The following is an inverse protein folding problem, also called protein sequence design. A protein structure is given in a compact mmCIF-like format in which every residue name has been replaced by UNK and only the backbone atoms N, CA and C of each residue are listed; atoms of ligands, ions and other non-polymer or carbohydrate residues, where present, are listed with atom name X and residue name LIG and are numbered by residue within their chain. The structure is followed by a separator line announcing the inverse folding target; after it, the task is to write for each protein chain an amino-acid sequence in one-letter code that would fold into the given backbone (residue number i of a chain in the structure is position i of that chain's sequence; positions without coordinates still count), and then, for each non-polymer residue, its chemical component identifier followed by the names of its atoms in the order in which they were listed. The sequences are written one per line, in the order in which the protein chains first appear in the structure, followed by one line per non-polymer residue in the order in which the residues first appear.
data_IF_396077765612
#
_entry.id   IF_396077765612
#
_cell.length_a   1.000
_cell.length_b   1.000
_cell.length_c   1.000
_cell.angle_alpha   90.00
_cell.angle_beta   90.00
_cell.angle_gamma   90.00
#
_symmetry.space_group_name_H-M   'P 1'
#
loop_
_entity.id
_entity.type
_entity.pdbx_description
1 polymer ?
#
# COMPACT_ATOMS: atom_id res chain seq x y z
N UNK A 1 9.93 -18.26 -9.00
CA UNK A 1 9.26 -16.97 -10.45
C UNK A 1 8.63 -16.06 -8.85
N UNK A 2 9.25 -14.80 -8.64
CA UNK A 2 8.07 -14.13 -7.82
C UNK A 2 7.29 -13.34 -8.44
N UNK A 3 5.89 -13.64 -7.57
CA UNK A 3 4.25 -13.09 -8.20
C UNK A 3 4.45 -11.91 -8.69
N UNK A 4 4.08 -11.08 -9.66
CA UNK A 4 3.91 -10.16 -10.58
C UNK A 4 2.40 -9.29 -9.92
N UNK A 5 1.84 -8.19 -9.53
CA UNK A 5 0.41 -7.82 -9.22
C UNK A 5 0.72 -6.89 -10.37
N UNK A 6 -0.26 -6.40 -11.07
CA UNK A 6 -0.41 -5.02 -12.31
C UNK A 6 -1.95 -4.57 -11.87
N UNK A 7 -1.54 -3.34 -11.46
CA UNK A 7 -3.01 -2.54 -11.03
C UNK A 7 -3.36 -1.70 -12.17
N UNK A 8 -4.22 -1.33 -12.59
CA UNK A 8 -4.43 -0.32 -13.62
C UNK A 8 -6.10 0.59 -13.12
N UNK A 9 -5.81 1.93 -13.05
CA UNK A 9 -6.99 2.66 -12.49
C UNK A 9 -6.62 3.80 -13.69
N UNK A 10 -7.77 3.85 -14.10
CA UNK A 10 -8.32 5.38 -15.09
C UNK A 10 -9.35 5.55 -14.70
N UNK A 11 -9.33 6.86 -14.63
CA UNK A 11 -10.37 7.70 -14.04
C UNK A 11 -11.37 7.29 -12.90
N UNK A 12 -10.67 6.31 -12.23
CA UNK A 12 -11.29 5.41 -11.23
C UNK A 12 -10.40 5.45 -9.60
N UNK A 13 -10.90 3.83 -8.96
CA UNK A 13 -10.16 4.22 -7.97
C UNK A 13 -10.37 2.94 -7.47
N UNK A 14 -8.95 2.25 -7.37
CA UNK A 14 -8.72 0.39 -7.34
C UNK A 14 -8.59 0.44 -5.71
N UNK A 15 -8.90 -0.51 -4.57
CA UNK A 15 -8.61 -0.44 -3.73
C UNK A 15 -8.00 -1.95 -3.24
N UNK A 16 -6.97 -2.37 -3.14
CA UNK A 16 -6.87 -3.78 -2.45
C UNK A 16 -6.10 -3.46 -1.16
N UNK A 17 -7.19 -3.92 -0.36
CA UNK A 17 -7.04 -4.52 1.27
C UNK A 17 -6.68 -5.58 1.86
N UNK A 18 -5.97 -5.52 2.97
CA UNK A 18 -6.03 -6.96 3.56
C UNK A 18 -4.89 -7.61 3.22
N UNK A 19 -5.07 -9.03 3.34
CA UNK A 19 -3.92 -10.00 3.15
C UNK A 19 -4.41 -10.30 2.02
N UNK A 20 -4.24 -9.74 0.73
CA UNK A 20 -5.14 -9.63 -0.26
C UNK A 20 -3.57 -10.25 -1.93
N UNK A 21 -2.66 -10.46 -1.42
CA UNK A 21 -1.57 -10.85 -2.60
C UNK A 21 0.09 -11.61 -1.59
N UNK A 22 0.17 -11.88 -1.79
CA UNK A 22 1.49 -12.34 -1.31
C UNK A 22 2.96 -12.06 -2.49
N UNK A 23 2.56 -10.96 -3.58
CA UNK A 23 3.60 -10.68 -4.70
C UNK A 23 4.78 -9.55 -3.82
N UNK A 24 5.73 -9.83 -4.74
CA UNK A 24 6.94 -9.00 -4.20
C UNK A 24 7.61 -7.93 -4.90
N UNK A 25 6.38 -7.70 -6.36
CA UNK A 25 6.69 -7.27 -7.56
C UNK A 25 5.38 -6.64 -7.80
N UNK A 26 5.10 -5.06 -8.40
CA UNK A 26 3.58 -4.52 -8.56
C UNK A 26 3.87 -3.67 -9.61
N UNK A 27 3.25 -3.65 -10.80
CA UNK A 27 3.26 -2.46 -12.02
C UNK A 27 2.19 -2.00 -11.40
N UNK A 28 1.91 -0.76 -11.53
CA UNK A 28 1.26 -0.12 -11.38
C UNK A 28 0.90 1.18 -12.47
N UNK A 29 -0.14 1.25 -13.38
CA UNK A 29 -0.87 1.99 -13.84
C UNK A 29 -1.86 3.00 -13.85
N UNK A 30 -1.76 4.60 -13.76
CA UNK A 30 -2.49 5.02 -13.16
C UNK A 30 -3.14 6.00 -13.43
N UNK A 31 -3.61 6.93 -14.14
CA UNK A 31 -4.55 7.77 -15.04
C UNK A 31 -5.74 8.32 -14.43
N UNK A 32 -5.65 10.12 -14.39
CA UNK A 32 -6.59 10.76 -13.66
C UNK A 32 -7.35 9.62 -12.69
N UNK A 33 -6.44 8.92 -11.62
CA UNK A 33 -7.47 7.90 -11.02
C UNK A 33 -6.57 7.75 -9.29
N UNK A 34 -7.09 6.90 -8.82
CA UNK A 34 -6.49 6.43 -7.83
C UNK A 34 -5.92 4.85 -7.35
N UNK A 35 -5.14 4.23 -6.90
CA UNK A 35 -4.98 3.57 -6.30
C UNK A 35 -4.82 3.04 -4.65
N UNK A 36 -5.06 2.06 -4.22
CA UNK A 36 -4.62 1.92 -2.48
C UNK A 36 -4.57 0.80 -2.20
N UNK A 37 -3.37 0.77 -2.05
CA UNK A 37 -2.87 -0.60 -1.12
C UNK A 37 -2.22 -0.87 -0.11
N UNK A 38 -3.13 -1.75 0.87
CA UNK A 38 -2.64 -2.30 1.83
C UNK A 38 -1.20 -3.19 1.40
N UNK A 39 -0.04 -2.58 2.62
CA UNK A 39 1.66 -3.85 2.12
C UNK A 39 1.45 -4.02 3.47
N UNK A 40 0.71 -4.14 4.74
CA UNK A 40 0.88 -4.59 6.04
C UNK A 40 1.01 -5.82 6.23
N UNK A 41 0.45 -6.87 4.90
CA UNK A 41 0.09 -7.83 5.13
C UNK A 41 1.62 -9.02 5.54
N UNK A 42 1.53 -9.68 6.40
CA UNK A 42 2.91 -10.24 7.09
C UNK A 42 3.09 -11.03 5.85
N UNK A 43 2.03 -11.62 5.04
CA UNK A 43 2.12 -12.60 3.84
C UNK A 43 3.47 -11.89 2.74
N UNK A 44 3.59 -10.66 2.78
CA UNK A 44 4.21 -9.92 1.96
C UNK A 44 5.40 -10.42 1.67
N UNK A 45 6.81 -10.26 1.06
CA UNK A 45 8.03 -10.32 0.93
C UNK A 45 8.80 -9.14 1.46
N UNK A 46 9.98 -9.46 2.22
CA UNK A 46 10.96 -8.27 3.18
C UNK A 46 10.83 -7.04 1.91
N UNK A 47 11.42 -7.50 0.90
CA UNK A 47 11.88 -6.59 -0.12
C UNK A 47 10.49 -6.73 -1.10
N UNK A 48 10.09 -5.81 -1.41
CA UNK A 48 8.89 -4.94 -2.69
C UNK A 48 9.35 -4.06 -3.52
N UNK A 49 9.26 -4.59 -4.82
CA UNK A 49 9.18 -3.66 -5.63
C UNK A 49 8.25 -3.03 -6.64
N UNK A 50 7.84 -1.56 -6.56
CA UNK A 50 6.59 -0.91 -7.17
C UNK A 50 7.07 0.11 -8.25
N UNK A 51 6.70 -0.68 -9.66
CA UNK A 51 6.98 0.14 -10.63
C UNK A 51 5.54 1.23 -11.18
N UNK A 52 5.69 2.66 -11.01
CA UNK A 52 5.04 3.60 -11.63
C UNK A 52 4.87 4.33 -12.62
N UNK A 53 3.66 4.04 -13.41
CA UNK A 53 3.84 5.16 -14.65
C UNK A 53 2.01 5.73 -14.16
N UNK A 54 2.58 7.18 -13.84
CA UNK A 54 1.09 8.07 -13.09
C UNK A 54 1.23 9.03 -14.26
N UNK A 55 0.23 9.38 -14.37
CA UNK A 55 -0.36 10.86 -14.71
C UNK A 55 -1.83 11.59 -14.37
N UNK A 56 -1.53 12.44 -14.07
CA UNK A 56 -2.19 12.92 -12.64
C UNK A 56 -3.31 12.31 -11.83
N UNK A 57 -2.55 11.62 -11.23
CA UNK A 57 -2.90 10.33 -10.44
C UNK A 57 -2.81 10.04 -9.16
N UNK A 58 -2.96 9.43 -8.31
CA UNK A 58 -2.67 9.11 -6.79
C UNK A 58 -2.58 7.56 -6.15
N UNK A 59 -1.37 7.36 -5.76
CA UNK A 59 -1.45 5.99 -5.57
C UNK A 59 -0.63 6.36 -3.60
N UNK A 60 -2.00 5.57 -3.11
CA UNK A 60 -1.36 5.57 -1.37
C UNK A 60 -1.40 4.07 -1.11
N UNK A 61 -0.10 4.23 -0.26
CA UNK A 61 0.36 3.14 0.03
C UNK A 61 0.42 3.12 1.45
N UNK A 62 -0.29 2.27 2.62
CA UNK A 62 -0.72 1.77 3.51
C UNK A 62 0.43 0.78 3.91
N UNK A 63 1.41 0.96 5.04
CA UNK A 63 2.17 0.44 5.32
C UNK A 63 2.91 -0.11 6.93
N UNK A 64 3.59 -0.64 7.16
CA UNK A 64 3.78 -0.77 8.66
C UNK A 64 5.01 0.45 8.93
N UNK A 65 4.77 0.56 10.50
CA UNK A 65 5.51 2.00 10.87
C UNK A 65 6.95 1.90 10.53
N UNK A 66 8.02 0.99 10.49
CA UNK A 66 9.05 0.43 10.26
C UNK A 66 9.37 0.32 8.63
N UNK A 67 8.85 0.49 7.84
CA UNK A 67 8.36 0.26 6.38
C UNK A 67 9.76 1.12 5.80
N UNK A 68 10.50 0.64 5.25
CA UNK A 68 11.66 1.56 4.32
C UNK A 68 11.16 2.00 3.29
N UNK A 69 10.83 3.25 2.80
CA UNK A 69 10.27 3.59 1.42
C UNK A 69 11.89 4.58 0.54
N UNK A 70 12.20 3.39 -0.17
CA UNK A 70 13.49 3.49 -1.03
C UNK A 70 12.68 4.59 -2.67
N UNK A 71 12.90 5.62 -3.23
CA UNK A 71 12.44 6.05 -4.39
C UNK A 71 13.14 6.89 -4.93
N UNK A 72 14.56 6.92 -5.05
CA UNK A 72 15.75 7.38 -5.85
C UNK A 72 15.39 7.06 -7.49
N UNK A 73 15.01 5.88 -7.34
CA UNK A 73 14.38 5.73 -8.94
C UNK A 73 13.36 5.95 -9.79
N UNK A 74 12.83 6.94 -8.79
CA UNK A 74 11.41 7.59 -9.25
C UNK A 74 11.39 9.19 -10.24
N UNK A 75 11.13 8.81 -11.52
CA UNK A 75 10.91 10.19 -12.63
C UNK A 75 9.95 11.10 -11.84
N UNK A 76 9.59 12.18 -11.75
CA UNK A 76 8.93 13.42 -11.82
C UNK A 76 9.32 13.92 -13.24
N UNK A 77 8.47 14.05 -13.98
CA UNK A 77 7.99 14.27 -15.86
C UNK A 77 7.11 15.43 -15.21
N UNK A 78 7.01 16.35 -14.16
CA UNK A 78 5.88 17.70 -14.49
C UNK A 78 5.54 17.78 -12.41
N UNK A 79 4.95 18.50 -12.34
CA UNK A 79 4.88 18.66 -10.77
C UNK A 79 4.60 17.14 -10.09
N UNK A 80 4.84 17.31 -8.87
CA UNK A 80 4.73 16.05 -7.94
C UNK A 80 4.98 15.74 -6.65
N UNK A 81 4.69 14.88 -5.73
CA UNK A 81 5.27 14.28 -4.47
C UNK A 81 5.33 12.97 -4.23
N UNK A 82 5.94 13.20 -2.89
CA UNK A 82 5.38 11.62 -2.15
C UNK A 82 4.92 12.43 -0.48
N UNK A 83 4.17 12.11 0.05
CA UNK A 83 4.10 12.52 1.41
C UNK A 83 3.82 11.44 2.55
N UNK A 84 5.12 11.70 2.97
CA UNK A 84 4.98 10.74 4.11
C UNK A 84 4.83 11.39 5.13
N UNK A 85 3.71 11.34 6.05
CA UNK A 85 3.86 12.08 7.40
C UNK A 85 4.20 11.97 8.11
N UNK A 86 4.68 10.62 8.87
CA UNK A 86 5.44 10.13 9.53
C UNK A 86 6.62 9.03 8.93
N UNK A 87 7.57 9.42 9.15
CA UNK A 87 8.82 9.25 8.68
C UNK A 87 9.50 8.43 9.76
N UNK A 88 9.80 7.17 9.41
CA UNK A 88 10.83 6.17 10.29
C UNK A 88 11.66 7.15 11.65
N UNK A 89 11.37 6.69 12.54
CA UNK A 89 12.16 7.33 13.36
C UNK A 89 13.73 6.47 13.38
N UNK A 90 14.91 7.74 13.10
CA UNK A 90 16.42 6.89 12.83
C UNK A 90 16.82 5.89 13.57
N UNK A 91 15.83 5.72 14.83
CA UNK A 91 16.25 4.53 15.80
C UNK A 91 15.86 2.98 15.59
N UNK A 92 15.24 2.45 14.27
CA UNK A 92 14.82 1.26 14.64
C UNK A 92 15.46 0.97 13.23
N UNK A 93 16.99 0.14 13.69
CA UNK A 93 17.49 -0.79 12.28
C UNK A 93 17.05 -1.56 12.34
N UNK A 94 15.84 -2.48 12.81
CA UNK A 94 15.43 -3.62 13.39
C UNK A 94 14.63 -3.82 12.41
N UNK A 95 14.86 -4.97 11.33
CA UNK A 95 14.24 -5.57 10.47
C UNK A 95 12.53 -4.99 9.76
N UNK A 96 12.34 -3.97 9.14
CA UNK A 96 10.80 -3.74 8.56
C UNK A 96 11.14 -4.23 7.14
N UNK A 97 10.14 -4.28 6.43
CA UNK A 97 9.90 -4.51 5.09
C UNK A 97 10.60 -3.15 4.55
N UNK A 98 11.60 -3.19 3.44
CA UNK A 98 11.68 -2.44 2.31
C UNK A 98 10.63 -2.02 1.14
N UNK A 99 10.62 -1.14 0.76
CA UNK A 99 9.81 -0.90 -0.51
C UNK A 99 10.20 0.29 -1.46
N UNK A 100 10.84 -0.34 -2.92
CA UNK A 100 11.51 0.24 -3.80
C UNK A 100 10.64 1.05 -4.79
N UNK A 101 10.53 2.30 -5.12
CA UNK A 101 9.84 2.53 -6.14
C UNK A 101 10.58 3.43 -7.26
N UNK A 102 10.04 3.00 -8.15
CA UNK A 102 10.47 3.31 -9.98
C UNK A 102 9.65 3.82 -10.45
N UNK A 103 10.02 4.40 -11.75
CA UNK A 103 8.94 4.41 -13.07
C UNK A 103 8.89 6.16 -13.26
N UNK A 104 7.74 6.45 -13.76
CA UNK A 104 7.73 7.95 -13.59
C UNK A 104 6.61 8.54 -13.19
N UNK A 105 6.02 10.11 -12.96
CA UNK A 105 5.06 10.56 -12.47
C UNK A 105 5.13 11.87 -13.01
N UNK A 106 4.25 11.66 -13.59
CA UNK A 106 3.71 13.18 -14.25
C UNK A 106 2.06 14.01 -12.86
N UNK A 107 2.39 15.14 -12.53
CA UNK A 107 1.36 15.62 -12.11
C UNK A 107 0.47 14.98 -11.01
N UNK A 108 0.95 13.83 -10.31
CA UNK A 108 0.59 13.41 -9.66
C UNK A 108 1.28 13.23 -8.00
N UNK A 109 0.59 11.99 -7.32
CA UNK A 109 1.14 12.75 -6.04
C UNK A 109 1.12 10.64 -5.23
N UNK A 110 2.09 10.45 -4.42
CA UNK A 110 2.28 9.04 -3.78
C UNK A 110 2.14 9.50 -2.50
N UNK A 111 1.23 8.58 -1.45
CA UNK A 111 0.93 9.09 0.13
C UNK A 111 1.45 7.24 0.50
N UNK A 112 2.53 7.86 1.68
CA UNK A 112 2.50 6.98 2.63
C UNK A 112 1.91 6.63 3.57
N UNK A 113 0.89 5.96 4.11
CA UNK A 113 0.33 6.11 5.38
C UNK A 113 0.59 4.87 6.15
N UNK A 114 1.10 4.99 7.64
CA UNK A 114 1.55 4.64 8.76
C UNK A 114 0.71 4.09 9.65
N UNK A 115 0.79 3.09 10.81
CA UNK A 115 0.18 2.82 11.78
C UNK A 115 -1.31 3.39 11.94
N UNK A 116 -1.63 3.89 12.63
CA UNK A 116 -2.57 4.22 13.41
C UNK A 116 -3.80 4.78 12.04
N UNK A 117 -2.86 5.80 11.15
CA UNK A 117 -3.36 6.35 9.82
C UNK A 117 -3.77 5.36 9.00
N UNK A 118 -3.07 3.97 8.49
CA UNK A 118 -2.84 3.15 7.59
C UNK A 118 -4.40 2.36 8.44
N UNK A 119 -4.31 1.76 9.42
CA UNK A 119 -5.32 1.27 9.90
C UNK A 119 -6.94 1.68 9.56
N UNK A 120 -7.09 3.52 10.29
CA UNK A 120 -7.95 4.42 9.50
C UNK A 120 -8.44 4.16 8.60
N UNK A 121 -7.21 4.44 7.11
CA UNK A 121 -7.45 4.54 5.68
C UNK A 121 -8.55 3.27 5.40
N UNK A 122 -7.73 1.90 5.69
CA UNK A 122 -8.37 0.83 5.68
C UNK A 122 -9.95 0.59 6.05
N UNK A 123 -10.12 0.71 7.16
CA UNK A 123 -11.63 1.12 7.83
C UNK A 123 -12.34 1.94 7.36
N UNK A 124 -11.98 2.84 6.91
CA UNK A 124 -12.91 3.56 5.64
C UNK A 124 -13.03 3.64 4.78
N UNK A 125 -13.53 2.23 4.67
CA UNK A 125 -13.64 1.24 3.11
C UNK A 125 -15.21 0.51 2.87
N UNK A 126 -15.52 0.56 2.47
CA UNK A 126 -16.91 -0.71 1.86
C UNK A 126 -16.29 -2.09 1.66
N UNK A 127 -14.80 -2.37 1.93
CA UNK A 127 -14.24 -3.58 1.66
C UNK A 127 -14.40 -3.82 3.49
N UNK A 128 -13.56 -2.74 4.10
CA UNK A 128 -13.96 -2.94 6.05
C UNK A 128 -15.63 -3.56 6.24
N UNK A 129 -16.32 -2.72 6.06
CA UNK A 129 -17.52 -2.70 5.92
C UNK A 129 -17.75 -4.65 5.77
N UNK A 130 -17.81 -4.73 4.43
CA UNK A 130 -18.12 -6.62 4.30
C UNK A 130 -17.44 -7.14 4.75
N UNK A 131 -15.97 -7.07 5.02
CA UNK A 131 -15.12 -7.87 6.49
C UNK A 131 -15.45 -7.69 7.53
N UNK A 132 -16.47 -6.80 8.42
CA UNK A 132 -16.71 -6.81 9.44
C UNK A 132 -18.27 -7.54 9.48
N UNK A 133 -19.13 -7.55 8.24
CA UNK A 133 -20.24 -8.02 8.02
C UNK A 133 -19.98 -9.76 8.24
N UNK A 134 -19.05 -10.23 7.08
CA UNK A 134 -18.66 -11.59 7.32
C UNK A 134 -17.81 -12.42 8.38
N UNK A 135 -17.20 -11.72 9.23
CA UNK A 135 -16.41 -11.84 10.95
C UNK A 135 -17.76 -11.65 11.30
N UNK A 136 -18.34 -11.12 11.70
CA UNK A 136 -20.07 -10.58 12.71
C UNK A 136 -20.89 -12.58 12.19
N UNK A 137 -21.09 -12.58 10.69
CA UNK A 137 -21.62 -13.89 10.28
C UNK A 137 -21.05 -15.61 11.26
N UNK A 138 -19.74 -15.23 10.84
CA UNK A 138 -19.27 -16.38 11.13
C UNK A 138 -18.15 -16.50 12.54
N UNK A 139 -18.94 -15.60 13.36
CA UNK A 139 -18.19 -15.59 15.02
C UNK A 139 -16.49 -14.97 14.98
N UNK A 140 -16.11 -14.52 14.04
CA UNK A 140 -14.81 -14.28 13.61
C UNK A 140 -14.16 -12.56 14.08
N UNK A 141 -13.02 -12.65 13.86
CA UNK A 141 -12.45 -11.08 13.61
C UNK A 141 -12.33 -10.35 12.54
N UNK A 142 -12.76 -8.85 12.26
CA UNK A 142 -12.18 -8.63 10.73
C UNK A 142 -10.58 -8.73 10.84
N UNK A 143 -10.16 -8.35 9.33
CA UNK A 143 -8.45 -8.26 8.87
C UNK A 143 -8.26 -7.44 8.63
N UNK A 144 -8.90 -6.77 7.66
CA UNK A 144 -8.75 -5.63 6.99
C UNK A 144 -8.11 -4.12 7.55
N UNK A 145 -8.64 -4.29 9.16
CA UNK A 145 -7.94 -3.10 10.18
C UNK A 145 -6.67 -3.54 10.42
N UNK A 146 -6.80 -4.82 10.51
CA UNK A 146 -5.34 -5.58 11.01
C UNK A 146 -5.23 -6.79 10.20
N UNK A 147 -3.84 -6.85 9.00
CA UNK A 147 -4.03 -7.62 8.62
C UNK A 147 -2.89 -9.01 9.31
N UNK A 148 -2.51 -8.67 10.27
CA UNK A 148 -1.42 -9.50 10.96
C UNK A 148 -2.07 -10.36 11.66
N UNK A 149 -3.20 -10.21 12.00
CA UNK A 149 -4.11 -10.75 13.29
C UNK A 149 -4.52 -11.64 13.19
N UNK A 150 -4.10 -12.88 12.20
CA UNK A 150 -4.14 -13.85 11.68
C UNK A 150 -2.63 -14.80 12.09
N UNK A 151 -1.59 -13.97 12.52
CA UNK A 151 -0.73 -14.44 12.82
C UNK A 151 0.49 -14.85 13.86
N UNK A 152 -0.66 -13.99 14.71
CA UNK A 152 -0.32 -14.28 16.29
C UNK A 152 -0.81 -15.32 16.68
N UNK A 153 0.59 -16.16 17.09
CA UNK A 153 0.10 -17.33 17.61
C UNK A 153 1.01 -17.28 18.69
#
# INVERSE_FOLDING_TARGET
MSLTERIHSDHGLVKHLGNWTEAGHFEIKARHGAAVLDLRSPDLPDDVEIHLDMDRAMVKLLVDDGTAIDHWNLRWTARGKIKDSQPPSTRDEAAGRRIHLSGSATNSEIRIHRGGIAILSAMFSRAYVQDVRRAHKTGGVPTIDDPARGHQS
#
